data_IF_884390366447
#
_entry.id   IF_884390366447
#
_cell.length_a   1.000
_cell.length_b   1.000
_cell.length_c   1.000
_cell.angle_alpha   90.00
_cell.angle_beta   90.00
_cell.angle_gamma   90.00
#
_symmetry.space_group_name_H-M   'P 1'
#
loop_
_entity.id
_entity.type
_entity.pdbx_description
1 polymer ?
#
# COMPACT_ATOMS: atom_id res chain seq x y z
N UNK A 1 -20.41 8.78 11.43
CA UNK A 1 -20.14 10.24 11.06
C UNK A 1 -18.89 10.14 10.46
N UNK A 2 -19.22 10.85 9.24
CA UNK A 2 -17.65 10.86 8.11
C UNK A 2 -16.83 10.82 8.71
N UNK A 3 -16.02 12.22 10.00
CA UNK A 3 -14.92 12.75 10.20
C UNK A 3 -14.58 11.77 11.17
N UNK A 4 -14.92 10.47 11.00
CA UNK A 4 -14.53 8.92 11.76
C UNK A 4 -13.67 8.51 11.54
N UNK A 5 -13.39 8.55 9.81
CA UNK A 5 -12.84 7.42 9.03
C UNK A 5 -11.35 7.63 9.05
N UNK A 6 -10.51 6.90 8.41
CA UNK A 6 -9.34 7.42 8.50
C UNK A 6 -8.88 8.02 7.19
N UNK A 7 -7.93 9.25 7.30
CA UNK A 7 -7.75 9.85 6.22
C UNK A 7 -6.15 9.16 5.56
N UNK A 8 -6.00 9.78 4.77
CA UNK A 8 -4.56 9.58 3.68
C UNK A 8 -4.72 10.75 3.10
N UNK A 9 -3.81 11.29 2.50
CA UNK A 9 -3.43 13.00 2.12
C UNK A 9 -2.51 12.44 0.46
N UNK A 10 -2.89 12.02 -0.20
CA UNK A 10 -2.27 11.64 -1.43
C UNK A 10 -2.37 13.04 -2.77
N UNK A 11 -0.74 13.68 -2.63
CA UNK A 11 -0.46 14.67 -2.91
C UNK A 11 -0.14 14.43 -4.47
N UNK A 12 -1.06 14.79 -5.54
CA UNK A 12 -0.71 15.08 -7.27
C UNK A 12 0.39 15.79 -7.38
N UNK A 13 1.51 14.99 -7.96
CA UNK A 13 2.59 15.92 -8.61
C UNK A 13 2.93 15.92 -10.26
N UNK A 14 3.37 16.86 -10.66
CA UNK A 14 4.02 16.99 -12.11
C UNK A 14 5.26 15.19 -11.87
N UNK A 15 5.58 14.55 -12.94
CA UNK A 15 6.18 13.79 -12.87
C UNK A 15 7.49 14.30 -12.92
N UNK A 16 8.11 15.44 -12.94
CA UNK A 16 9.14 15.98 -13.13
C UNK A 16 9.53 16.79 -11.49
N UNK A 17 8.46 16.81 -11.09
CA UNK A 17 8.34 17.55 -9.24
C UNK A 17 8.84 16.16 -8.48
N UNK A 18 7.76 14.84 -9.10
CA UNK A 18 7.73 14.67 -8.12
C UNK A 18 9.10 13.27 -8.35
N UNK A 19 9.86 13.20 -9.62
CA UNK A 19 11.27 12.13 -9.62
C UNK A 19 12.19 13.75 -8.72
N UNK A 20 11.98 14.87 -8.87
CA UNK A 20 13.13 15.76 -8.20
C UNK A 20 13.09 15.60 -6.83
N UNK A 21 11.40 15.23 -6.67
CA UNK A 21 11.16 15.13 -4.70
C UNK A 21 11.25 16.24 -3.99
N UNK A 22 11.13 17.60 -5.14
CA UNK A 22 10.67 18.87 -4.72
C UNK A 22 9.40 19.59 -4.97
N UNK A 23 8.68 19.99 -4.61
CA UNK A 23 7.40 20.77 -4.75
C UNK A 23 7.29 22.31 -3.64
N UNK A 24 6.83 23.15 -4.57
CA UNK A 24 6.54 24.36 -3.91
C UNK A 24 5.15 24.26 -2.45
N UNK A 25 4.22 23.66 -3.08
CA UNK A 25 3.35 23.17 -1.88
C UNK A 25 3.48 22.00 -1.28
N UNK A 26 4.44 21.56 -1.46
CA UNK A 26 4.45 19.85 -0.30
C UNK A 26 4.56 20.39 1.31
N UNK A 27 5.42 21.27 1.15
CA UNK A 27 6.02 21.65 2.90
C UNK A 27 4.19 22.80 2.94
N UNK A 28 3.94 23.64 2.55
CA UNK A 28 2.74 24.08 2.80
C UNK A 28 1.45 23.18 3.38
N UNK A 29 1.30 21.78 2.31
CA UNK A 29 0.36 21.14 3.07
C UNK A 29 0.60 20.57 4.30
N UNK A 30 2.02 19.99 4.18
CA UNK A 30 2.77 19.46 5.57
C UNK A 30 2.19 20.29 6.56
N UNK A 31 2.46 21.17 6.44
CA UNK A 31 2.56 22.61 7.80
C UNK A 31 0.44 22.70 8.31
N UNK A 32 0.27 22.26 6.68
CA UNK A 32 -1.52 22.44 6.66
C UNK A 32 -1.98 21.18 7.65
N UNK A 33 -1.74 20.54 7.31
CA UNK A 33 -2.06 18.36 7.72
C UNK A 33 -1.58 18.58 9.34
N UNK A 34 -0.54 18.83 9.51
CA UNK A 34 0.41 18.77 10.80
C UNK A 34 -0.38 19.85 11.54
N UNK A 35 -0.90 21.01 11.60
CA UNK A 35 -2.26 21.87 12.36
C UNK A 35 -3.59 21.30 12.59
N UNK A 36 -3.96 20.83 11.54
CA UNK A 36 -5.35 20.70 11.34
C UNK A 36 -5.52 19.28 11.36
N UNK A 37 -5.08 18.16 11.01
CA UNK A 37 -5.11 16.82 11.45
C UNK A 37 -3.35 15.81 11.76
N UNK A 38 -2.94 16.12 12.62
CA UNK A 38 -1.76 16.06 13.70
C UNK A 38 -1.82 14.33 13.20
N UNK A 39 -0.41 13.54 12.82
CA UNK A 39 -0.51 12.24 12.23
C UNK A 39 -1.25 12.03 11.21
N UNK A 40 -1.47 12.38 10.43
CA UNK A 40 -2.17 12.17 9.31
C UNK A 40 -1.49 11.76 8.18
N UNK A 41 -1.39 10.75 7.35
CA UNK A 41 -0.12 10.19 6.33
C UNK A 41 -0.44 11.22 4.95
N UNK A 42 0.64 11.45 4.48
CA UNK A 42 1.23 12.29 3.42
C UNK A 42 1.33 11.44 2.28
N UNK A 43 1.40 11.15 1.23
CA UNK A 43 1.85 10.49 -0.01
C UNK A 43 2.03 11.30 -0.68
N UNK A 44 3.16 12.11 -1.53
CA UNK A 44 3.29 12.15 -3.04
C UNK A 44 3.04 11.03 -4.18
N UNK A 45 2.57 11.26 -5.03
CA UNK A 45 2.51 10.60 -5.99
C UNK A 45 2.58 11.27 -7.46
N UNK A 46 2.49 11.03 -8.53
CA UNK A 46 2.29 11.41 -9.70
C UNK A 46 1.02 10.51 -10.46
N UNK A 47 0.23 11.15 -10.74
CA UNK A 47 -1.14 9.94 -11.61
C UNK A 47 -0.50 10.34 -12.84
N UNK A 48 0.12 11.08 -13.50
CA UNK A 48 0.87 10.71 -14.90
C UNK A 48 1.99 9.61 -14.66
N UNK A 49 2.61 9.64 -14.13
CA UNK A 49 4.10 8.41 -14.36
C UNK A 49 3.68 7.19 -13.57
N UNK A 50 2.46 7.13 -12.66
CA UNK A 50 1.83 5.95 -12.83
C UNK A 50 0.89 5.32 -14.03
N UNK A 51 0.05 5.82 -14.89
CA UNK A 51 -0.59 5.68 -15.73
C UNK A 51 0.84 5.21 -17.11
N UNK A 52 1.60 5.83 -17.25
CA UNK A 52 2.94 5.71 -17.88
C UNK A 52 3.49 4.46 -17.74
N UNK A 53 4.16 4.05 -16.32
CA UNK A 53 4.33 2.59 -15.78
C UNK A 53 3.25 1.65 -15.78
N UNK A 54 2.03 1.54 -15.57
CA UNK A 54 0.60 0.86 -16.23
C UNK A 54 1.15 0.32 -18.00
N UNK A 55 1.32 1.49 -18.87
CA UNK A 55 0.94 0.90 -19.72
C UNK A 55 2.10 0.61 -20.72
N UNK A 56 3.40 0.92 -19.70
CA UNK A 56 4.29 -0.20 -20.22
C UNK A 56 4.26 -1.87 -19.57
N UNK A 57 5.32 -2.63 -20.74
CA UNK A 57 6.34 -3.87 -20.14
C UNK A 57 6.82 -4.04 -18.91
N UNK A 58 6.71 -5.12 -17.97
CA UNK A 58 7.26 -4.99 -16.86
C UNK A 58 8.90 -4.48 -16.71
N UNK A 59 9.79 -5.60 -18.09
CA UNK A 59 10.69 -5.57 -18.29
C UNK A 59 11.08 -3.48 -18.52
N UNK A 60 10.44 -2.90 -19.20
CA UNK A 60 10.59 -1.51 -19.94
C UNK A 60 10.21 -0.96 -18.66
N UNK A 61 9.51 -1.16 -17.65
CA UNK A 61 9.07 -0.47 -16.28
C UNK A 61 10.57 -0.29 -15.52
N UNK A 62 11.07 -1.90 -15.48
CA UNK A 62 11.77 -1.45 -14.25
C UNK A 62 12.89 -0.64 -14.69
N UNK A 63 13.02 -0.82 -16.09
CA UNK A 63 14.58 -0.04 -16.64
C UNK A 63 14.13 1.55 -16.34
N UNK A 64 13.33 1.77 -16.61
CA UNK A 64 12.63 3.08 -16.14
C UNK A 64 12.73 3.92 -15.28
N UNK A 65 12.45 3.00 -14.23
CA UNK A 65 12.59 3.43 -12.90
C UNK A 65 13.57 3.18 -12.17
N UNK A 66 14.82 2.45 -12.72
CA UNK A 66 16.33 2.58 -12.17
C UNK A 66 16.86 4.17 -12.92
N UNK A 67 16.50 4.16 -14.33
CA UNK A 67 16.91 5.34 -14.73
C UNK A 67 16.86 6.42 -14.18
N UNK A 68 15.51 6.83 -13.95
CA UNK A 68 14.98 8.14 -13.63
C UNK A 68 15.52 7.72 -12.01
N UNK A 69 15.89 7.00 -11.12
CA UNK A 69 16.06 6.83 -9.84
C UNK A 69 14.33 7.21 -8.97
N UNK A 70 13.29 6.90 -9.47
CA UNK A 70 12.00 6.83 -8.76
C UNK A 70 11.71 5.22 -8.44
N UNK A 71 10.65 5.50 -7.94
CA UNK A 71 9.82 4.28 -7.41
C UNK A 71 8.60 4.47 -7.02
N UNK A 72 7.69 3.57 -8.17
CA UNK A 72 6.22 3.93 -7.90
C UNK A 72 5.50 3.75 -6.33
N UNK A 73 4.56 4.34 -6.34
CA UNK A 73 3.85 5.23 -5.28
C UNK A 73 2.80 4.21 -4.68
N UNK A 74 2.37 3.80 -5.85
CA UNK A 74 1.22 2.59 -5.79
C UNK A 74 1.21 1.65 -4.78
N UNK A 75 2.13 0.85 -4.49
CA UNK A 75 2.49 0.06 -3.71
C UNK A 75 2.50 0.84 -1.90
N UNK A 76 2.78 1.96 -1.63
CA UNK A 76 2.69 2.45 -0.62
C UNK A 76 1.58 3.06 -0.54
N UNK A 77 0.60 3.09 -1.36
CA UNK A 77 -0.41 3.89 -1.10
C UNK A 77 -1.31 2.71 -0.77
N UNK A 78 -1.04 1.61 -1.53
CA UNK A 78 -1.89 0.48 -1.05
C UNK A 78 -1.84 0.04 0.18
N UNK A 79 -0.52 -0.33 0.80
CA UNK A 79 0.29 -0.96 2.25
C UNK A 79 -0.33 -0.19 3.14
N UNK A 80 -0.27 1.41 3.13
CA UNK A 80 -0.86 2.42 3.69
C UNK A 80 -2.53 2.70 3.67
N UNK A 81 -2.93 2.26 2.77
CA UNK A 81 -4.78 2.53 2.73
C UNK A 81 -5.25 1.08 3.90
N UNK A 82 -4.31 0.00 3.52
CA UNK A 82 -4.60 -1.31 4.54
C UNK A 82 -4.59 -0.65 5.86
N UNK A 83 -3.35 -0.28 6.22
CA UNK A 83 -2.70 -0.07 7.46
C UNK A 83 -3.93 0.57 7.86
N UNK A 84 -4.47 2.02 7.30
CA UNK A 84 -5.28 2.94 7.79
C UNK A 84 -6.53 2.35 7.96
N UNK A 85 -7.22 1.23 7.33
CA UNK A 85 -7.79 0.95 7.83
C UNK A 85 -8.06 -0.52 8.86
N UNK A 86 -6.96 -0.72 9.53
CA UNK A 86 -6.49 -1.66 10.29
C UNK A 86 -6.99 -2.94 9.63
N UNK A 87 -7.27 -3.29 8.20
CA UNK A 87 -6.83 -4.59 7.71
C UNK A 87 -5.79 -5.73 8.12
N UNK A 88 -5.60 -6.85 8.17
CA UNK A 88 -4.43 -7.89 8.05
C UNK A 88 -5.04 -9.11 7.16
N UNK A 89 -3.95 -9.43 7.12
CA UNK A 89 -3.72 -11.15 6.31
C UNK A 89 -3.34 -11.95 6.76
N UNK A 90 -4.09 -13.21 6.56
CA UNK A 90 -3.52 -14.44 7.60
C UNK A 90 -3.41 -15.74 6.50
N UNK A 91 -2.19 -16.39 6.41
CA UNK A 91 -2.00 -17.46 5.67
C UNK A 91 -2.46 -18.87 5.79
N UNK A 92 -3.55 -19.43 5.13
CA UNK A 92 -3.83 -21.24 5.14
C UNK A 92 -2.56 -21.87 4.40
N UNK A 93 -1.66 -22.27 4.55
CA UNK A 93 -0.94 -23.78 4.85
C UNK A 93 -1.03 -25.26 4.60
N UNK A 94 -1.51 -25.89 3.86
CA UNK A 94 -1.17 -27.30 3.84
C UNK A 94 -0.69 -28.24 2.31
N UNK A 95 -0.53 -29.68 3.06
CA UNK A 95 -0.22 -30.12 1.68
C UNK A 95 -0.68 -30.09 0.39
N UNK A 96 -2.17 -29.80 0.24
CA UNK A 96 -2.78 -29.58 -0.62
C UNK A 96 -3.34 -29.03 -0.72
N UNK A 97 -3.41 -27.32 -0.08
CA UNK A 97 -4.01 -26.37 -0.45
C UNK A 97 -3.01 -25.24 -0.52
N UNK A 98 -2.69 -24.43 -1.98
CA UNK A 98 -1.98 -23.80 -1.99
C UNK A 98 -2.42 -21.93 -1.74
N UNK A 99 -1.50 -21.79 -0.45
CA UNK A 99 -1.83 -20.81 0.66
C UNK A 99 -2.51 -19.69 0.18
N UNK A 100 -3.78 -19.42 0.18
CA UNK A 100 -4.80 -18.52 0.08
C UNK A 100 -4.95 -17.35 1.25
N UNK A 101 -4.82 -15.86 0.62
CA UNK A 101 -4.74 -14.98 1.03
C UNK A 101 -6.15 -14.65 1.59
N UNK A 102 -6.18 -14.27 3.10
CA UNK A 102 -8.10 -13.87 3.51
C UNK A 102 -7.51 -12.87 4.41
N UNK A 103 -8.46 -11.54 3.52
CA UNK A 103 -8.25 -10.11 4.85
C UNK A 103 -9.34 -10.26 5.96
N UNK A 104 -8.51 -9.91 6.60
CA UNK A 104 -9.75 -9.79 8.54
C UNK A 104 -9.12 -8.87 8.87
N UNK A 105 -10.57 -8.03 9.71
CA UNK A 105 -10.13 -6.94 10.54
C UNK A 105 -9.82 -7.57 12.01
N UNK A 106 -9.32 -5.93 12.63
CA UNK A 106 -8.84 -6.37 13.93
C UNK A 106 -10.20 -6.90 15.13
N UNK A 107 -10.07 -7.71 15.86
CA UNK A 107 -10.86 -8.02 16.43
C UNK A 107 -11.47 -9.11 15.91
N UNK A 108 -10.85 -9.64 14.82
CA UNK A 108 -11.46 -11.34 13.98
C UNK A 108 -11.05 -12.50 15.05
N UNK A 109 -12.30 -13.21 15.17
CA UNK A 109 -11.40 -14.88 16.14
C UNK A 109 -11.89 -15.40 14.95
N UNK A 110 -10.61 -15.99 14.79
CA UNK A 110 -10.17 -17.01 13.34
C UNK A 110 -9.96 -18.45 13.93
N UNK A 111 -11.23 -19.63 13.99
CA UNK A 111 -10.88 -20.69 14.41
C UNK A 111 -10.32 -21.66 13.24
N UNK A 112 -9.00 -21.88 13.58
CA UNK A 112 -8.30 -23.00 12.92
C UNK A 112 -8.69 -24.58 13.29
N UNK A 113 -9.26 -25.10 12.55
CA UNK A 113 -9.39 -26.72 12.60
C UNK A 113 -8.38 -27.35 11.96
N UNK A 114 -7.31 -27.85 12.57
CA UNK A 114 -6.01 -28.76 12.03
C UNK A 114 -6.85 -30.10 11.78
N UNK A 115 -7.05 -30.50 10.98
CA UNK A 115 -7.86 -31.79 10.53
C UNK A 115 -5.92 -32.81 10.68
N UNK A 116 -5.58 -33.41 12.05
CA UNK A 116 -4.63 -33.95 12.03
C UNK A 116 -4.95 -35.32 11.57
N UNK A 117 -4.44 -35.73 10.40
CA UNK A 117 -4.28 -36.68 9.04
C UNK A 117 -3.67 -37.73 9.99
N UNK A 118 -3.94 -38.88 10.34
CA UNK A 118 -3.80 -39.71 11.22
C UNK A 118 -2.26 -40.34 10.61
N UNK A 119 -0.90 -40.01 11.99
CA UNK A 119 0.08 -40.62 11.69
C UNK A 119 -0.08 -42.21 11.44
N UNK A 120 0.36 -42.86 10.67
CA UNK A 120 0.31 -44.00 10.17
C UNK A 120 1.58 -44.30 11.10
N UNK A 121 1.40 -44.89 12.23
CA UNK A 121 2.77 -45.65 13.06
C UNK A 121 3.59 -46.74 11.53
N UNK A 122 4.74 -46.54 11.56
CA UNK A 122 5.37 -47.44 11.22
C UNK A 122 5.84 -48.71 11.73
#
# INVERSE_FOLDING_TARGET
MITSKPVIYLVNLSEKDYIRKKNKWLVKIKEWVDANDPGAIIIPFSGALELKLFDMNPEDREKYLKENGCISALDKIIVQGYKALSLMYFFTAGADERGRNYIVEDGDIIFFKFNTGGLKKK
#
